data_IF_024365870174
#
_entry.id   IF_024365870174
#
_cell.length_a   1.000
_cell.length_b   1.000
_cell.length_c   1.000
_cell.angle_alpha   90.00
_cell.angle_beta   90.00
_cell.angle_gamma   90.00
#
_symmetry.space_group_name_H-M   'P 1'
#
loop_
_entity.id
_entity.type
_entity.pdbx_description
1 polymer ?
#
# COMPACT_ATOMS: atom_id res chain seq x y z
N UNK A 1 -30.84 25.74 47.92
CA UNK A 1 -30.51 24.21 49.14
C UNK A 1 -29.76 22.97 48.23
N UNK A 2 -28.08 22.95 47.79
CA UNK A 2 -27.44 23.21 48.74
C UNK A 2 -26.33 22.70 48.36
N UNK A 3 -25.02 24.30 48.00
CA UNK A 3 -23.81 24.16 47.56
C UNK A 3 -22.53 22.75 47.96
N UNK A 4 -22.45 22.79 47.18
CA UNK A 4 -20.69 22.40 47.68
C UNK A 4 -19.38 23.34 46.33
N UNK A 5 -18.86 24.48 46.44
CA UNK A 5 -17.38 24.53 45.75
C UNK A 5 -16.36 24.50 46.44
N UNK A 6 -15.20 24.55 46.11
CA UNK A 6 -13.46 24.83 46.79
C UNK A 6 -13.19 24.33 45.43
N UNK A 7 -12.21 25.66 44.54
CA UNK A 7 -11.23 26.22 45.04
C UNK A 7 -9.78 25.41 45.31
N UNK A 8 -8.50 25.46 44.70
CA UNK A 8 -8.00 26.99 44.17
C UNK A 8 -6.47 26.66 44.28
N UNK A 9 -5.80 26.73 43.24
CA UNK A 9 -4.60 26.94 43.29
C UNK A 9 -3.50 26.99 42.10
N UNK A 10 -2.88 28.56 41.39
CA UNK A 10 -2.11 28.73 40.04
C UNK A 10 -0.99 28.66 41.36
N UNK A 11 0.31 28.86 40.30
CA UNK A 11 1.94 29.35 40.64
C UNK A 11 2.18 29.19 39.32
N UNK A 12 2.53 30.35 37.84
CA UNK A 12 3.16 30.28 36.97
C UNK A 12 5.30 31.06 37.68
N UNK A 13 5.78 30.45 36.79
CA UNK A 13 6.55 31.13 35.65
C UNK A 13 7.88 30.38 35.58
N UNK A 14 8.14 31.28 33.70
CA UNK A 14 8.93 31.68 33.38
C UNK A 14 10.44 30.38 32.51
N UNK A 15 10.31 30.38 31.51
CA UNK A 15 11.43 30.21 30.73
C UNK A 15 12.50 31.41 30.53
N UNK A 16 13.39 31.61 29.67
CA UNK A 16 13.85 31.23 28.70
C UNK A 16 15.40 30.75 28.82
N UNK A 17 16.48 30.28 27.95
CA UNK A 17 16.84 30.03 26.38
C UNK A 17 17.59 29.18 26.24
N UNK A 18 18.18 28.81 25.00
CA UNK A 18 19.31 28.59 24.26
C UNK A 18 20.39 27.82 24.65
N UNK A 19 21.59 27.11 23.61
CA UNK A 19 22.92 26.10 23.29
C UNK A 19 23.87 27.36 23.30
N UNK A 20 25.41 26.73 23.55
CA UNK A 20 25.49 25.81 22.33
C UNK A 20 27.08 25.83 23.07
N UNK A 21 27.75 24.40 22.46
CA UNK A 21 28.95 24.10 22.01
C UNK A 21 30.14 24.29 22.32
N UNK A 22 31.13 23.00 22.51
CA UNK A 22 32.54 23.05 22.12
C UNK A 22 34.31 23.10 22.81
N UNK A 23 35.17 22.39 22.90
CA UNK A 23 36.23 22.69 22.72
C UNK A 23 36.98 22.52 24.24
N UNK A 24 38.65 22.29 24.71
CA UNK A 24 39.31 21.78 23.78
C UNK A 24 40.10 21.03 24.96
N UNK A 25 41.03 19.60 24.60
CA UNK A 25 42.26 19.53 24.72
C UNK A 25 43.17 19.15 26.23
N UNK A 26 43.30 17.79 26.53
CA UNK A 26 44.98 17.40 26.60
C UNK A 26 44.81 15.93 26.64
N UNK A 27 46.53 15.63 25.75
CA UNK A 27 46.81 13.88 25.45
C UNK A 27 47.52 13.42 26.40
N UNK A 28 47.71 12.23 26.04
CA UNK A 28 49.22 12.03 26.93
C UNK A 28 48.99 10.30 25.79
N UNK A 29 50.38 10.14 25.41
CA UNK A 29 50.83 8.80 24.86
C UNK A 29 51.20 7.67 25.06
N UNK A 30 51.39 6.77 24.82
CA UNK A 30 51.49 5.26 24.67
C UNK A 30 51.09 4.25 24.24
N UNK A 31 52.05 3.69 22.74
CA UNK A 31 51.76 2.62 22.03
C UNK A 31 52.97 1.86 21.89
N UNK A 32 53.59 0.42 22.30
CA UNK A 32 52.92 -0.25 20.97
C UNK A 32 52.45 -1.95 22.08
N UNK A 33 51.99 -3.15 21.78
CA UNK A 33 51.67 -4.07 20.37
C UNK A 33 50.45 -4.45 20.57
N UNK A 34 49.66 -4.90 19.59
CA UNK A 34 50.22 -6.63 19.41
C UNK A 34 49.21 -6.37 17.77
N UNK A 35 49.89 -7.31 16.94
CA UNK A 35 49.50 -7.42 15.55
C UNK A 35 48.44 -8.84 15.05
N UNK A 36 47.22 -8.41 14.74
CA UNK A 36 46.30 -9.21 13.98
C UNK A 36 46.05 -8.33 12.05
N UNK A 37 46.00 -9.63 10.97
CA UNK A 37 46.35 -9.19 10.03
C UNK A 37 44.67 -9.06 9.53
N UNK A 38 44.27 -7.89 8.50
CA UNK A 38 43.43 -7.39 7.96
C UNK A 38 43.24 -8.54 6.68
N UNK A 39 42.16 -9.12 6.40
CA UNK A 39 41.94 -10.33 5.89
C UNK A 39 41.51 -9.29 4.31
N UNK A 40 42.33 -9.01 3.20
CA UNK A 40 42.18 -8.28 1.96
C UNK A 40 40.84 -9.31 1.37
N UNK A 41 39.84 -8.54 1.27
CA UNK A 41 38.56 -9.23 0.43
C UNK A 41 39.29 -8.89 -1.04
N UNK A 42 39.22 -9.57 -1.82
CA UNK A 42 39.53 -9.23 -3.27
C UNK A 42 38.38 -9.31 -4.04
N UNK A 43 38.05 -7.98 -4.68
CA UNK A 43 37.17 -7.59 -5.33
C UNK A 43 36.86 -8.42 -6.58
N UNK A 44 35.68 -9.44 -6.92
CA UNK A 44 35.25 -9.62 -7.55
C UNK A 44 34.52 -8.86 -8.84
N UNK A 45 35.28 -8.59 -9.74
CA UNK A 45 34.86 -8.18 -11.23
C UNK A 45 33.61 -8.40 -11.62
N UNK A 46 32.34 -6.80 -11.28
CA UNK A 46 30.94 -7.99 -12.08
C UNK A 46 30.80 -7.76 -12.93
N UNK A 47 29.78 -9.04 -13.33
CA UNK A 47 29.65 -9.52 -14.79
C UNK A 47 28.46 -8.44 -15.31
N UNK A 48 28.75 -7.87 -16.52
CA UNK A 48 27.78 -7.08 -16.94
C UNK A 48 26.82 -7.51 -16.68
N UNK A 49 25.79 -6.59 -15.73
CA UNK A 49 23.84 -6.95 -15.71
C UNK A 49 23.20 -6.77 -17.07
N UNK A 50 22.31 -7.66 -17.38
CA UNK A 50 20.92 -7.48 -18.06
C UNK A 50 20.21 -6.22 -18.02
N UNK A 51 19.79 -5.45 -19.18
CA UNK A 51 19.52 -4.68 -19.24
C UNK A 51 18.39 -4.15 -17.99
N UNK A 52 18.47 -3.46 -17.32
CA UNK A 52 17.17 -3.46 -16.06
C UNK A 52 15.79 -2.72 -17.03
N UNK A 53 15.06 -3.78 -17.03
CA UNK A 53 13.74 -3.84 -17.79
C UNK A 53 12.97 -1.83 -17.16
N UNK A 54 13.02 -1.43 -17.86
CA UNK A 54 12.80 0.13 -17.36
C UNK A 54 11.00 0.30 -16.17
N UNK A 55 11.33 -0.31 -15.98
CA UNK A 55 9.88 -0.62 -15.38
C UNK A 55 10.05 -1.31 -13.52
N UNK A 56 9.15 -1.26 -12.64
CA UNK A 56 9.38 -1.63 -11.83
C UNK A 56 9.30 -3.24 -11.25
N UNK A 57 9.93 -3.63 -10.44
CA UNK A 57 10.47 -5.38 -10.28
C UNK A 57 8.76 -5.91 -10.29
N UNK A 58 8.53 -7.11 -11.05
CA UNK A 58 7.64 -7.91 -10.82
C UNK A 58 7.15 -9.19 -9.57
N UNK A 59 6.00 -8.81 -8.89
CA UNK A 59 6.53 -10.74 -8.09
C UNK A 59 6.14 -11.31 -8.76
N UNK A 60 5.66 -12.64 -7.99
CA UNK A 60 5.04 -13.91 -8.45
C UNK A 60 3.49 -13.84 -8.84
N UNK A 61 3.18 -14.22 -10.09
CA UNK A 61 2.16 -14.32 -10.76
C UNK A 61 2.13 -12.72 -11.58
N UNK A 62 2.91 -11.68 -11.62
CA UNK A 62 3.24 -10.90 -12.57
C UNK A 62 2.90 -9.35 -11.81
N UNK A 63 2.47 -9.27 -10.56
CA UNK A 63 2.22 -8.68 -9.60
C UNK A 63 2.93 -6.97 -9.74
N UNK A 64 3.28 -5.95 -9.81
CA UNK A 64 3.77 -4.40 -9.91
C UNK A 64 4.23 -4.51 -8.38
N UNK A 65 5.53 -4.63 -8.19
CA UNK A 65 6.21 -4.03 -6.90
C UNK A 65 6.16 -2.20 -6.72
N UNK A 66 4.81 -1.71 -6.81
CA UNK A 66 4.52 -0.23 -6.12
C UNK A 66 5.01 0.06 -4.70
N UNK A 67 5.72 0.66 -3.92
CA UNK A 67 5.47 0.71 -3.02
C UNK A 67 4.45 1.67 -2.08
N UNK A 68 4.31 1.43 -1.00
CA UNK A 68 3.11 2.03 -0.42
C UNK A 68 2.77 3.41 -0.90
N UNK A 69 1.49 3.96 -1.00
CA UNK A 69 1.48 4.96 -1.31
C UNK A 69 -0.07 5.46 -1.23
N UNK A 70 -0.94 6.68 -0.95
CA UNK A 70 -1.86 7.17 -0.91
C UNK A 70 -2.65 7.82 -2.28
N UNK A 71 -3.91 8.22 -2.69
CA UNK A 71 -4.05 8.71 -3.90
C UNK A 71 -3.98 8.16 -4.89
N UNK A 72 -3.92 9.04 -6.09
CA UNK A 72 -4.24 8.23 -7.62
C UNK A 72 -2.98 7.46 -8.33
N UNK A 73 -1.92 8.92 -7.92
CA UNK A 73 -0.40 8.27 -8.90
C UNK A 73 -0.09 7.14 -8.26
N UNK A 74 0.20 6.58 -7.23
CA UNK A 74 0.81 5.56 -6.74
C UNK A 74 -0.21 3.96 -7.50
N UNK A 75 -1.87 4.21 -7.74
CA UNK A 75 -2.43 3.34 -8.46
C UNK A 75 -2.30 3.63 -9.78
N UNK A 76 -2.32 4.62 -10.81
CA UNK A 76 -1.58 4.78 -11.94
C UNK A 76 -0.22 4.49 -12.46
N UNK A 77 0.40 4.45 -11.57
CA UNK A 77 2.00 3.85 -11.36
C UNK A 77 1.85 1.83 -11.29
N UNK A 78 1.07 1.75 -10.91
CA UNK A 78 0.75 0.43 -10.47
C UNK A 78 -0.02 0.00 -12.10
N UNK A 79 -0.87 0.45 -12.37
CA UNK A 79 -1.66 0.04 -14.18
C UNK A 79 -0.65 0.18 -14.74
N UNK A 80 0.33 1.43 -15.04
CA UNK A 80 1.35 1.25 -16.22
C UNK A 80 2.05 0.05 -15.71
N UNK A 81 2.80 -0.20 -15.36
CA UNK A 81 3.21 -1.49 -14.79
C UNK A 81 2.93 -2.72 -15.38
N UNK A 82 1.45 -3.42 -15.10
CA UNK A 82 1.01 -3.72 -15.18
C UNK A 82 1.30 -4.90 -16.22
N UNK A 83 1.62 -5.87 -16.77
CA UNK A 83 1.97 -6.69 -17.71
C UNK A 83 1.03 -7.45 -18.72
N UNK A 84 1.16 -7.27 -20.40
CA UNK A 84 0.19 -7.99 -21.09
C UNK A 84 -1.33 -7.49 -21.17
N UNK A 85 -1.75 -8.16 -21.25
CA UNK A 85 -3.32 -8.20 -21.11
C UNK A 85 -4.19 -8.08 -20.20
N UNK A 86 -3.60 -7.90 -18.94
CA UNK A 86 -3.76 -7.77 -17.41
C UNK A 86 -3.89 -6.14 -17.35
N UNK A 87 -3.08 -5.64 -17.59
CA UNK A 87 -2.88 -4.01 -17.90
C UNK A 87 -4.29 -3.05 -18.51
N UNK A 88 -5.04 -3.52 -19.67
CA UNK A 88 -6.22 -2.92 -20.11
C UNK A 88 -7.09 -3.52 -19.68
N UNK A 89 -7.81 -4.60 -18.52
CA UNK A 89 -8.32 -4.92 -17.30
C UNK A 89 -8.47 -4.14 -16.38
N UNK A 90 -7.03 -4.28 -16.12
CA UNK A 90 -6.90 -3.01 -14.77
C UNK A 90 -7.72 -1.82 -15.07
N UNK A 91 -6.41 -1.15 -15.80
CA UNK A 91 -7.69 0.18 -16.29
C UNK A 91 -9.28 0.60 -16.45
N UNK A 92 -9.49 -0.46 -17.50
CA UNK A 92 -10.97 -0.43 -17.25
C UNK A 92 -11.41 -0.53 -16.04
N UNK A 93 -11.27 -1.68 -14.88
CA UNK A 93 -11.19 -1.55 -13.84
C UNK A 93 -11.48 -0.37 -13.34
N UNK A 94 -10.40 0.18 -12.99
CA UNK A 94 -9.91 1.56 -12.34
C UNK A 94 -10.81 2.42 -12.64
N UNK A 95 -11.16 2.84 -13.94
CA UNK A 95 -12.10 4.12 -15.01
C UNK A 95 -13.57 3.15 -14.52
N UNK A 96 -13.58 2.39 -14.27
CA UNK A 96 -15.61 1.90 -14.00
C UNK A 96 -15.50 1.96 -12.39
N UNK A 97 -14.42 2.05 -11.64
CA UNK A 97 -14.46 2.31 -10.09
C UNK A 97 -14.70 3.62 -9.93
N UNK A 98 -13.90 4.83 -10.67
CA UNK A 98 -14.25 5.99 -10.28
C UNK A 98 -15.46 6.43 -11.11
N UNK A 99 -15.77 6.18 -12.20
CA UNK A 99 -17.09 6.33 -12.96
C UNK A 99 -18.49 5.74 -11.88
N UNK A 100 -18.49 4.58 -11.37
CA UNK A 100 -19.46 4.29 -10.26
C UNK A 100 -19.20 4.91 -8.92
N UNK A 101 -18.28 5.24 -8.63
CA UNK A 101 -17.81 6.20 -7.49
C UNK A 101 -17.25 7.34 -7.34
N UNK A 102 -17.83 8.67 -7.73
CA UNK A 102 -17.30 9.91 -8.04
C UNK A 102 -16.19 9.83 -6.15
N UNK A 103 -15.49 10.25 -6.79
CA UNK A 103 -14.63 11.08 -5.67
C UNK A 103 -13.62 9.60 -4.64
N UNK A 104 -13.92 8.18 -4.96
CA UNK A 104 -13.16 7.28 -4.45
C UNK A 104 -11.86 7.57 -4.10
N UNK A 105 -11.42 6.97 -2.61
CA UNK A 105 -10.09 6.95 -2.16
C UNK A 105 -9.40 6.08 -2.83
N UNK A 106 -8.34 6.01 -3.24
CA UNK A 106 -6.99 5.09 -3.56
C UNK A 106 -5.96 4.96 -2.69
N UNK A 107 -5.45 3.80 -2.79
CA UNK A 107 -4.00 3.05 -2.66
C UNK A 107 -3.45 2.53 -2.63
N UNK A 108 -1.82 2.24 -2.76
CA UNK A 108 -1.50 1.01 -2.83
C UNK A 108 -1.06 0.86 -1.43
N UNK A 109 -1.07 -0.36 -1.22
CA UNK A 109 -0.84 -1.03 0.02
C UNK A 109 -0.46 -2.85 -0.11
N UNK A 110 0.88 -2.57 0.33
CA UNK A 110 1.25 -4.12 0.06
C UNK A 110 1.48 -5.01 -1.09
N UNK A 111 1.49 -3.59 -1.92
CA UNK A 111 2.01 -4.46 -3.95
C UNK A 111 0.16 -4.35 -4.72
N UNK A 112 -0.79 -3.88 -3.55
CA UNK A 112 -1.81 -4.26 -4.03
C UNK A 112 -2.78 -2.51 -4.23
N UNK A 113 -3.29 -2.36 -5.31
CA UNK A 113 -4.39 -1.72 -5.38
C UNK A 113 -5.67 -1.26 -4.49
N UNK A 114 -6.07 -0.43 -3.35
CA UNK A 114 -7.28 -0.63 -2.96
C UNK A 114 -8.31 0.72 -3.43
N UNK A 115 -9.27 0.94 -3.18
CA UNK A 115 -10.50 1.61 -3.45
C UNK A 115 -10.98 1.58 -2.16
N UNK A 116 -11.53 3.08 -1.92
CA UNK A 116 -12.36 3.39 -0.31
C UNK A 116 -13.33 4.24 -0.77
N UNK A 117 -14.18 4.43 0.37
CA UNK A 117 -15.62 5.55 0.13
C UNK A 117 -15.03 6.56 0.91
N UNK A 118 -14.29 6.19 2.23
CA UNK A 118 -13.66 6.45 3.67
C UNK A 118 -12.19 6.09 3.79
N UNK A 119 -11.34 7.35 3.70
CA UNK A 119 -10.04 6.62 3.82
C UNK A 119 -9.29 5.62 5.03
N UNK A 120 -8.97 4.75 4.68
CA UNK A 120 -8.87 3.42 5.15
C UNK A 120 -9.71 2.44 5.40
N UNK A 121 -10.90 2.45 5.20
CA UNK A 121 -11.90 1.72 5.19
C UNK A 121 -11.99 1.19 3.77
N UNK A 122 -11.51 -0.15 3.04
CA UNK A 122 -11.31 -0.45 2.11
C UNK A 122 -12.67 -1.36 1.83
N UNK A 123 -13.32 -0.99 0.04
CA UNK A 123 -14.34 -2.02 -0.43
C UNK A 123 -13.87 -3.19 -1.34
N UNK A 124 -12.61 -2.47 -2.36
CA UNK A 124 -12.13 -3.13 -3.30
C UNK A 124 -10.76 -3.10 -3.46
N UNK A 125 -10.23 -4.20 -3.87
CA UNK A 125 -8.83 -4.77 -4.12
C UNK A 125 -8.92 -5.18 -5.65
N UNK A 126 -7.06 -4.76 -6.08
CA UNK A 126 -7.38 -5.31 -7.15
C UNK A 126 -5.61 -6.72 -7.60
N UNK A 127 -5.49 -7.66 -7.75
CA UNK A 127 -3.88 -8.08 -7.42
C UNK A 127 -4.03 -8.91 -8.90
N UNK A 128 -3.11 -8.75 -9.34
CA UNK A 128 -2.55 -9.60 -10.23
C UNK A 128 -2.22 -11.36 -10.18
N UNK A 129 -2.63 -12.23 -10.46
CA UNK A 129 -2.35 -13.72 -10.48
C UNK A 129 -1.41 -13.95 -11.72
N UNK A 130 -0.74 -14.92 -12.26
CA UNK A 130 -0.03 -15.68 -13.25
C UNK A 130 -1.24 -15.63 -14.29
N UNK A 131 -2.53 -16.33 -13.81
CA UNK A 131 -3.48 -16.78 -14.86
C UNK A 131 -4.64 -15.85 -14.66
N UNK A 132 -4.86 -14.93 -13.94
CA UNK A 132 -5.68 -14.02 -14.02
C UNK A 132 -5.70 -12.65 -13.60
N UNK A 133 -6.29 -11.25 -13.26
CA UNK A 133 -6.42 -10.34 -12.45
C UNK A 133 -7.59 -11.00 -11.27
N UNK A 134 -7.00 -10.92 -9.93
CA UNK A 134 -8.15 -10.96 -8.65
C UNK A 134 -8.68 -9.60 -8.77
N UNK A 135 -10.24 -9.58 -8.58
CA UNK A 135 -11.17 -8.64 -8.19
C UNK A 135 -11.84 -8.77 -6.55
N UNK A 136 -11.17 -8.31 -6.03
CA UNK A 136 -11.55 -8.66 -3.80
C UNK A 136 -12.56 -7.80 -3.86
N UNK A 137 -14.06 -8.13 -3.35
CA UNK A 137 -14.54 -7.18 -2.63
C UNK A 137 -14.92 -7.85 -1.10
N UNK A 138 -14.39 -6.86 -0.06
CA UNK A 138 -13.86 -7.24 1.68
C UNK A 138 -15.40 -7.47 1.87
N UNK A 139 -16.68 -7.12 1.59
CA UNK A 139 -17.90 -7.51 1.99
C UNK A 139 -18.60 -8.15 1.16
N UNK A 140 -17.58 -9.04 0.09
CA UNK A 140 -18.31 -9.99 -1.39
C UNK A 140 -19.47 -10.56 -0.97
N UNK A 141 -19.90 -11.01 -0.06
CA UNK A 141 -20.87 -12.03 0.57
C UNK A 141 -22.01 -11.49 0.46
N UNK A 142 -22.01 -10.05 0.54
CA UNK A 142 -23.28 -9.74 1.09
C UNK A 142 -23.67 -8.52 0.01
N UNK A 143 -23.01 -8.99 -1.28
CA UNK A 143 -23.25 -8.59 -2.57
C UNK A 143 -24.55 -9.33 -2.85
N UNK A 144 -25.45 -9.23 -4.59
CA UNK A 144 -26.39 -9.73 -4.57
C UNK A 144 -26.70 -9.74 -6.51
N UNK A 145 -25.87 -10.83 -7.19
CA UNK A 145 -25.51 -12.07 -6.20
C UNK A 145 -24.06 -12.16 -5.95
N UNK A 146 -23.67 -12.86 -5.29
CA UNK A 146 -22.31 -12.52 -4.56
C UNK A 146 -21.22 -13.31 -6.14
N UNK A 147 -19.81 -12.38 -5.95
CA UNK A 147 -18.66 -13.19 -6.47
C UNK A 147 -18.42 -14.63 -6.41
N UNK A 148 -18.70 -15.15 -7.62
CA UNK A 148 -19.01 -17.05 -7.54
C UNK A 148 -18.14 -17.53 -6.37
N UNK A 149 -16.54 -17.38 -5.88
CA UNK A 149 -15.62 -17.47 -5.50
C UNK A 149 -15.16 -17.06 -4.04
N UNK A 150 -15.37 -17.74 -3.37
CA UNK A 150 -15.50 -17.88 -1.69
C UNK A 150 -13.74 -17.54 -1.28
N UNK A 151 -13.79 -16.63 0.00
CA UNK A 151 -12.33 -16.54 0.86
C UNK A 151 -12.79 -17.59 1.81
N UNK A 152 -11.57 -18.13 2.71
CA UNK A 152 -11.12 -18.17 3.93
C UNK A 152 -11.80 -17.26 5.14
N UNK A 153 -11.75 -15.81 4.71
CA UNK A 153 -12.85 -15.02 5.65
C UNK A 153 -14.06 -14.89 4.91
N UNK A 154 -15.28 -15.58 5.64
CA UNK A 154 -16.51 -15.52 5.53
C UNK A 154 -17.32 -14.58 4.58
N UNK A 155 -17.00 -13.28 4.67
CA UNK A 155 -17.70 -12.14 4.16
C UNK A 155 -16.91 -11.78 2.94
N UNK A 156 -15.39 -12.32 2.14
CA UNK A 156 -15.29 -11.68 1.39
C UNK A 156 -15.25 -12.87 -0.27
N UNK A 157 -14.99 -11.80 -0.96
CA UNK A 157 -15.73 -13.22 -2.22
C UNK A 157 -14.67 -12.23 -3.20
N UNK A 158 -14.12 -13.40 -3.80
CA UNK A 158 -13.28 -13.18 -5.48
C UNK A 158 -14.05 -13.06 -6.72
N UNK A 159 -13.85 -12.10 -7.51
CA UNK A 159 -13.83 -12.29 -8.90
C UNK A 159 -12.67 -12.51 -9.83
N UNK A 160 -12.51 -13.31 -10.30
CA UNK A 160 -11.65 -13.39 -11.38
C UNK A 160 -11.53 -13.25 -12.59
N UNK A 161 -10.97 -12.28 -13.33
CA UNK A 161 -10.66 -12.48 -14.64
C UNK A 161 -10.02 -13.06 -15.70
N UNK A 162 -10.10 -13.80 -16.29
CA UNK A 162 -9.38 -14.68 -17.12
C UNK A 162 -9.20 -13.65 -18.38
N UNK A 163 -8.05 -13.91 -19.36
CA UNK A 163 -7.33 -13.21 -20.47
C UNK A 163 -8.40 -13.24 -21.36
N UNK A 164 -9.03 -14.97 -21.85
CA UNK A 164 -10.24 -14.74 -22.72
C UNK A 164 -11.65 -15.02 -22.47
N UNK A 165 -11.77 -14.33 -20.83
CA UNK A 165 -13.24 -14.37 -20.12
C UNK A 165 -13.91 -12.65 -21.10
N UNK A 166 -15.44 -12.46 -21.28
CA UNK A 166 -15.98 -11.28 -21.26
C UNK A 166 -15.65 -10.23 -20.09
N UNK A 167 -15.16 -9.00 -20.65
CA UNK A 167 -15.56 -8.02 -19.18
C UNK A 167 -16.63 -7.78 -19.01
N UNK A 168 -17.29 -8.56 -18.19
CA UNK A 168 -18.90 -7.72 -17.90
C UNK A 168 -18.95 -6.71 -17.40
N UNK A 169 -19.32 -5.70 -17.97
CA UNK A 169 -18.97 -4.35 -17.18
C UNK A 169 -20.08 -3.97 -16.39
N UNK A 170 -21.11 -4.15 -16.53
CA UNK A 170 -22.25 -4.13 -16.24
C UNK A 170 -22.66 -5.22 -14.70
N UNK A 171 -22.09 -6.08 -14.82
CA UNK A 171 -21.94 -7.09 -13.57
C UNK A 171 -20.72 -5.96 -12.39
N UNK A 172 -19.49 -5.63 -13.08
CA UNK A 172 -18.39 -5.50 -11.99
C UNK A 172 -19.28 -3.73 -11.46
N UNK A 173 -19.75 -3.10 -12.76
CA UNK A 173 -20.11 -1.57 -11.58
C UNK A 173 -21.30 -1.86 -10.86
N UNK A 174 -21.89 -3.11 -10.98
CA UNK A 174 -23.17 -3.04 -9.99
C UNK A 174 -22.37 -3.68 -8.96
N UNK A 175 -21.82 -4.61 -8.92
CA UNK A 175 -20.80 -4.72 -7.55
C UNK A 175 -19.99 -3.85 -7.04
N UNK A 176 -19.67 -3.03 -7.78
CA UNK A 176 -19.36 -1.77 -7.24
C UNK A 176 -19.26 -0.74 -6.37
N UNK A 177 -21.18 -0.66 -6.76
CA UNK A 177 -22.07 0.32 -6.39
C UNK A 177 -22.46 -0.33 -5.10
N UNK A 178 -22.91 -1.74 -5.25
CA UNK A 178 -23.70 -2.27 -3.65
C UNK A 178 -22.29 -2.28 -3.02
N UNK A 179 -20.53 -2.55 -3.09
CA UNK A 179 -20.01 -2.62 -2.17
C UNK A 179 -19.50 -1.20 -1.38
N UNK A 180 -19.67 -0.14 -2.48
CA UNK A 180 -19.30 0.90 -1.93
C UNK A 180 -20.68 1.96 -0.75
N UNK A 181 -21.68 0.83 -0.27
CA UNK A 181 -22.40 1.20 0.18
C UNK A 181 -22.51 0.30 1.69
N UNK A 182 -21.81 -0.64 1.50
CA UNK A 182 -20.63 -1.35 2.49
C UNK A 182 -19.94 -0.71 3.37
N UNK A 183 -20.03 -1.33 4.76
CA UNK A 183 -18.85 -0.84 5.55
C UNK A 183 -17.53 -1.28 5.07
N UNK A 184 -16.79 -0.81 4.88
CA UNK A 184 -15.15 -1.41 4.24
C UNK A 184 -14.36 -1.83 5.52
N UNK A 185 -13.41 -2.67 4.94
CA UNK A 185 -12.89 -3.55 5.90
C UNK A 185 -11.51 -2.73 6.38
N UNK A 186 -11.11 -2.52 7.27
CA UNK A 186 -10.04 -1.62 8.07
C UNK A 186 -8.37 -2.59 7.98
N UNK A 187 -7.62 -1.47 7.32
CA UNK A 187 -6.76 -1.87 7.45
C UNK A 187 -5.69 -1.40 7.03
#
# INVERSE_FOLDING_TARGET
MTAKTSKSAAKAAAKPAAKPATKTAKAKAGKPADVTPASRRKAATAKPGKPAASGPRLLSGGNPQIPKGHGDAPVQAYLDAVPGWKREIARRLDALVERTVPGVSKAVKWNTPLYAVEEGHWFLAMHCFDRYLKVTFFRGAALDPPPAHASKMADVRYHHIHEHDPFDEARLADWIAQASRLPGERM
#
